data_IF_162137486752
#
_entry.id   IF_162137486752
#
_cell.length_a   1.000
_cell.length_b   1.000
_cell.length_c   1.000
_cell.angle_alpha   90.00
_cell.angle_beta   90.00
_cell.angle_gamma   90.00
#
_symmetry.space_group_name_H-M   'P 1'
#
loop_
_entity.id
_entity.type
_entity.pdbx_description
1 polymer ?
#
# COMPACT_ATOMS: atom_id res chain seq x y z
N UNK A 1 16.28 -19.65 -3.61
CA UNK A 1 15.33 -17.95 -3.53
C UNK A 1 16.15 -16.99 -3.11
N UNK A 2 16.27 -15.76 -4.05
CA UNK A 2 17.39 -14.65 -3.29
C UNK A 2 16.91 -13.77 -2.39
N UNK A 3 17.11 -13.95 -1.32
CA UNK A 3 15.81 -13.15 0.10
C UNK A 3 16.92 -11.46 -0.02
N UNK A 4 15.96 -10.46 -0.23
CA UNK A 4 16.69 -8.90 -0.15
C UNK A 4 16.67 -8.74 1.19
N UNK A 5 18.19 -7.48 1.27
CA UNK A 5 18.49 -7.53 2.77
C UNK A 5 17.84 -5.96 2.97
N UNK A 6 17.48 -5.58 3.22
CA UNK A 6 17.31 -4.02 3.64
C UNK A 6 17.94 -3.19 4.55
N UNK A 7 18.37 -2.48 4.51
CA UNK A 7 18.88 -1.19 5.75
C UNK A 7 18.36 -0.35 5.67
N UNK A 8 17.46 0.74 6.97
CA UNK A 8 16.90 1.82 6.59
C UNK A 8 17.58 2.10 7.65
N UNK A 9 18.86 3.46 6.59
CA UNK A 9 19.18 4.40 7.28
C UNK A 9 18.49 6.21 7.89
N UNK A 10 18.52 6.10 8.94
CA UNK A 10 17.44 7.10 9.76
C UNK A 10 18.20 8.24 9.96
N UNK A 11 19.36 8.62 9.99
CA UNK A 11 20.25 9.63 9.89
C UNK A 11 21.78 9.34 9.94
N UNK A 12 22.66 10.73 9.90
CA UNK A 12 24.31 10.58 9.79
C UNK A 12 24.41 9.28 11.13
N UNK A 13 23.77 9.42 12.52
CA UNK A 13 24.66 8.62 13.20
C UNK A 13 24.61 7.02 12.60
N UNK A 14 23.75 6.60 12.24
CA UNK A 14 23.66 5.05 11.64
C UNK A 14 23.39 4.58 10.43
N UNK A 15 24.39 6.28 9.53
CA UNK A 15 24.75 5.82 8.47
C UNK A 15 26.17 4.43 8.30
N UNK A 16 27.00 4.91 8.82
CA UNK A 16 28.23 4.25 8.73
C UNK A 16 27.91 2.85 9.16
N UNK A 17 27.32 2.39 10.45
CA UNK A 17 27.43 1.18 10.90
C UNK A 17 26.57 0.50 9.74
N UNK A 18 25.45 0.76 9.47
CA UNK A 18 24.16 -0.02 8.40
C UNK A 18 24.94 -0.24 7.13
N UNK A 19 25.81 1.36 6.56
CA UNK A 19 26.40 0.88 5.12
C UNK A 19 27.68 -0.52 5.44
N UNK A 20 28.13 -0.13 6.60
CA UNK A 20 29.23 -1.85 6.83
C UNK A 20 28.34 -2.93 6.84
N UNK A 21 27.40 -2.88 7.54
CA UNK A 21 26.70 -4.07 7.62
C UNK A 21 26.51 -4.48 6.11
N UNK A 22 25.73 -3.57 5.09
CA UNK A 22 25.52 -3.95 3.98
C UNK A 22 26.87 -3.95 3.17
N UNK A 23 27.63 -3.39 3.01
CA UNK A 23 29.20 -3.97 2.91
C UNK A 23 29.31 -5.62 2.92
N UNK A 24 29.13 -5.70 4.52
CA UNK A 24 29.63 -7.37 4.59
C UNK A 24 28.60 -8.04 3.60
N UNK A 25 27.38 -8.01 3.92
CA UNK A 25 26.24 -8.43 3.06
C UNK A 25 26.60 -8.59 2.14
N UNK A 26 27.17 -7.47 1.05
CA UNK A 26 27.84 -7.85 -0.27
C UNK A 26 28.53 -8.15 -0.74
N UNK A 27 29.57 -8.42 -0.04
CA UNK A 27 30.64 -9.50 -0.06
C UNK A 27 30.82 -10.91 -0.06
N UNK A 28 29.35 -11.44 0.69
CA UNK A 28 29.01 -12.91 1.00
C UNK A 28 28.19 -12.77 -0.49
N UNK A 29 27.40 -11.96 -0.94
CA UNK A 29 26.29 -12.18 -1.68
C UNK A 29 27.04 -12.17 -3.34
N UNK A 30 28.35 -11.38 -3.12
CA UNK A 30 28.80 -11.56 -4.85
C UNK A 30 29.58 -12.96 -4.86
N UNK A 31 29.53 -14.11 -4.33
CA UNK A 31 30.45 -15.06 -4.35
C UNK A 31 29.46 -16.06 -4.64
N UNK A 32 28.45 -16.03 -4.95
CA UNK A 32 27.24 -16.75 -5.80
C UNK A 32 26.73 -16.28 -7.07
N UNK A 33 27.05 -14.86 -7.38
CA UNK A 33 26.66 -14.26 -8.47
C UNK A 33 26.79 -12.49 -8.38
N UNK A 34 26.42 -12.07 -9.59
CA UNK A 34 25.93 -10.44 -9.91
C UNK A 34 25.07 -10.21 -8.75
N UNK A 35 25.05 -8.90 -7.91
CA UNK A 35 24.47 -8.55 -6.99
C UNK A 35 23.68 -7.46 -7.53
N UNK A 36 22.69 -6.68 -6.87
CA UNK A 36 23.09 -5.22 -7.20
C UNK A 36 22.32 -4.42 -5.93
N UNK A 37 22.72 -3.04 -5.85
CA UNK A 37 22.54 -2.42 -4.14
C UNK A 37 22.11 -1.14 -5.01
N UNK A 38 20.36 -0.93 -4.45
CA UNK A 38 19.67 -0.09 -4.44
C UNK A 38 19.59 1.18 -3.70
N UNK A 39 19.79 2.26 -3.85
CA UNK A 39 19.32 2.97 -2.97
C UNK A 39 17.70 4.16 -3.22
N UNK A 40 17.51 4.55 -1.96
CA UNK A 40 16.24 4.74 -2.15
C UNK A 40 15.31 5.59 -1.26
N UNK A 41 13.94 6.35 -1.11
CA UNK A 41 13.33 6.49 0.36
C UNK A 41 12.43 5.51 1.22
N UNK A 42 12.66 5.19 2.34
CA UNK A 42 11.95 4.36 2.89
C UNK A 42 10.26 4.44 2.24
N UNK A 43 9.70 2.94 1.92
CA UNK A 43 8.21 2.91 1.63
C UNK A 43 7.53 2.93 2.80
N UNK A 44 6.37 3.04 2.41
CA UNK A 44 5.07 3.21 3.10
C UNK A 44 5.18 1.64 4.31
N UNK A 45 5.20 1.33 5.36
CA UNK A 45 5.46 0.57 6.29
C UNK A 45 3.90 -0.36 6.27
N UNK A 46 4.38 -1.67 6.77
CA UNK A 46 3.40 -3.26 6.22
C UNK A 46 2.26 -3.01 7.11
N UNK A 47 2.15 -2.19 8.17
CA UNK A 47 0.97 -2.20 8.75
C UNK A 47 0.33 -1.35 8.46
N UNK A 48 0.66 -0.30 7.55
CA UNK A 48 -0.61 0.70 6.30
C UNK A 48 -1.10 -0.42 5.49
N UNK A 49 -0.31 -1.29 4.29
CA UNK A 49 -0.59 -2.15 3.41
C UNK A 49 -1.86 -2.94 3.87
N UNK A 50 -1.59 -3.78 5.58
CA UNK A 50 -2.46 -4.39 6.03
C UNK A 50 -3.87 -4.26 5.95
N UNK A 51 -3.31 -2.73 6.67
CA UNK A 51 -5.33 -2.13 7.28
C UNK A 51 -5.49 -1.77 6.16
N UNK A 52 -5.11 -1.38 4.74
CA UNK A 52 -5.84 -1.05 3.61
C UNK A 52 -6.02 -2.42 3.07
N UNK A 53 -5.81 -3.27 3.08
CA UNK A 53 -6.13 -4.34 2.31
C UNK A 53 -7.12 -4.87 3.28
N UNK A 54 -6.84 -5.06 4.72
CA UNK A 54 -8.01 -5.51 5.44
C UNK A 54 -9.42 -5.27 5.44
N UNK A 55 -9.40 -3.65 5.27
CA UNK A 55 -10.63 -2.51 5.23
C UNK A 55 -11.04 -3.28 3.90
N UNK A 56 -10.55 -3.26 2.37
CA UNK A 56 -11.02 -3.42 1.89
C UNK A 56 -11.44 -4.82 1.12
N UNK A 57 -11.23 -6.05 2.08
CA UNK A 57 -11.19 -7.23 1.73
C UNK A 57 -12.85 -7.22 2.52
N UNK A 58 -13.07 -6.32 3.79
CA UNK A 58 -14.66 -6.29 4.42
C UNK A 58 -15.60 -5.72 3.50
N UNK A 59 -15.20 -4.43 2.92
CA UNK A 59 -15.64 -3.93 1.97
C UNK A 59 -16.09 -4.57 0.97
N UNK A 60 -15.71 -5.50 0.46
CA UNK A 60 -15.88 -6.59 -0.83
C UNK A 60 -16.59 -7.41 -0.33
N UNK A 61 -16.77 -7.83 0.85
CA UNK A 61 -17.28 -8.97 1.53
C UNK A 61 -19.13 -8.52 1.64
N UNK A 62 -19.17 -7.09 2.00
CA UNK A 62 -20.14 -6.70 2.51
C UNK A 62 -21.06 -5.85 1.82
N UNK A 63 -20.54 -5.55 0.64
CA UNK A 63 -21.03 -4.17 -0.27
C UNK A 63 -21.24 -4.79 -1.67
N UNK A 64 -22.71 -4.45 -2.12
CA UNK A 64 -23.05 -5.00 -3.26
C UNK A 64 -22.99 -3.69 -4.14
N UNK A 65 -22.29 -3.68 -5.20
CA UNK A 65 -21.53 -2.12 -5.78
C UNK A 65 -22.70 -2.00 -7.17
N UNK A 66 -23.82 -1.59 -7.63
CA UNK A 66 -24.65 -1.87 -8.63
C UNK A 66 -25.15 -2.86 -9.34
N UNK A 67 -25.35 -4.01 -8.61
CA UNK A 67 -25.40 -4.74 -8.99
C UNK A 67 -24.41 -6.26 -8.87
N UNK A 68 -23.17 -5.62 -8.23
CA UNK A 68 -22.10 -6.59 -8.82
C UNK A 68 -21.30 -6.66 -7.34
N UNK A 69 -20.69 -8.02 -7.60
CA UNK A 69 -19.97 -7.97 -6.39
C UNK A 69 -18.02 -7.56 -6.19
N UNK A 70 -17.56 -6.32 -6.00
CA UNK A 70 -16.35 -6.50 -6.30
C UNK A 70 -15.03 -6.81 -5.67
N UNK A 71 -14.30 -7.46 -6.66
CA UNK A 71 -13.21 -7.84 -5.13
C UNK A 71 -12.41 -6.89 -4.29
N UNK A 72 -11.77 -7.21 -3.58
CA UNK A 72 -10.81 -6.43 -3.18
C UNK A 72 -9.91 -5.37 -3.94
N UNK A 73 -8.99 -5.70 -4.81
CA UNK A 73 -8.51 -5.19 -5.98
C UNK A 73 -9.33 -4.39 -6.17
N UNK A 74 -10.30 -4.45 -7.13
CA UNK A 74 -11.18 -3.87 -8.24
C UNK A 74 -12.09 -2.68 -6.87
N UNK A 75 -12.05 -2.95 -5.86
CA UNK A 75 -12.29 -1.75 -4.82
C UNK A 75 -11.52 -0.43 -4.34
N UNK A 76 -9.87 -1.27 -4.36
CA UNK A 76 -8.96 -0.32 -4.56
C UNK A 76 -8.83 0.92 -5.33
N UNK A 77 -8.86 -0.15 -6.91
CA UNK A 77 -8.94 0.46 -7.75
C UNK A 77 -10.44 2.20 -7.46
N UNK A 78 -11.33 1.61 -7.00
CA UNK A 78 -12.47 2.57 -7.08
C UNK A 78 -12.10 3.41 -6.38
N UNK A 79 -11.81 3.37 -5.44
CA UNK A 79 -11.67 4.51 -4.20
C UNK A 79 -10.31 5.49 -4.40
N UNK A 80 -9.05 4.41 -4.84
CA UNK A 80 -7.85 5.39 -5.35
C UNK A 80 -8.73 6.53 -6.82
N UNK A 81 -9.46 5.88 -7.51
CA UNK A 81 -9.94 7.01 -8.76
C UNK A 81 -10.41 8.20 -7.85
N UNK A 82 -11.52 7.72 -6.85
CA UNK A 82 -12.13 8.76 -6.41
C UNK A 82 -11.12 10.09 -6.02
N UNK A 83 -10.02 9.26 -5.30
CA UNK A 83 -9.07 10.07 -4.74
C UNK A 83 -8.53 10.99 -5.26
N UNK A 84 -7.95 10.39 -6.78
CA UNK A 84 -6.90 10.99 -7.50
C UNK A 84 -7.21 11.11 -8.82
N UNK A 85 -8.86 11.64 -8.95
CA UNK A 85 -9.28 11.99 -9.96
C UNK A 85 -9.30 11.17 -11.23
N UNK A 86 -8.88 9.73 -11.48
CA UNK A 86 -8.56 9.19 -12.85
C UNK A 86 -9.60 9.72 -13.77
N UNK A 87 -8.87 9.65 -15.02
CA UNK A 87 -9.69 9.36 -16.36
C UNK A 87 -9.91 8.22 -16.39
N UNK A 88 -10.97 8.18 -17.37
CA UNK A 88 -11.40 6.96 -17.92
C UNK A 88 -11.05 6.99 -19.62
N UNK A 89 -10.43 6.14 -20.18
CA UNK A 89 -10.23 5.99 -21.70
C UNK A 89 -10.59 4.92 -22.79
N UNK A 90 -10.58 5.11 -23.32
CA UNK A 90 -11.40 4.04 -24.33
C UNK A 90 -10.11 2.84 -24.55
N UNK A 91 -10.53 1.51 -24.74
CA UNK A 91 -9.05 0.24 -24.43
C UNK A 91 -9.23 0.71 -25.80
N UNK A 92 -8.04 -0.78 -26.05
CA UNK A 92 -7.31 -1.25 -27.53
C UNK A 92 -8.60 -2.20 -27.87
N UNK A 93 -9.52 -2.31 -27.77
CA UNK A 93 -10.67 -3.37 -27.42
C UNK A 93 -12.00 -3.00 -27.55
N UNK A 94 -11.75 -1.71 -26.69
CA UNK A 94 -13.55 -0.64 -27.15
C UNK A 94 -14.43 -1.09 -25.90
N UNK A 95 -13.29 -1.64 -25.05
CA UNK A 95 -13.78 -1.48 -23.47
C UNK A 95 -13.29 -0.29 -23.08
N UNK A 96 -13.21 0.04 -21.51
CA UNK A 96 -12.98 1.12 -21.08
C UNK A 96 -11.63 0.74 -19.59
N UNK A 97 -10.91 2.29 -19.77
CA UNK A 97 -9.39 1.67 -19.05
C UNK A 97 -9.48 3.07 -18.30
N UNK A 98 -9.03 2.78 -16.66
CA UNK A 98 -8.75 3.56 -16.01
C UNK A 98 -7.38 4.02 -16.03
N UNK A 99 -6.95 5.14 -16.08
CA UNK A 99 -5.59 5.76 -16.51
C UNK A 99 -5.73 6.50 -15.08
N UNK A 100 -4.16 6.33 -14.27
CA UNK A 100 -3.76 7.52 -13.15
C UNK A 100 -3.01 6.84 -12.32
N UNK A 101 -2.62 6.90 -11.14
CA UNK A 101 -1.59 6.91 -10.17
C UNK A 101 -1.68 5.51 -9.55
N UNK A 102 -0.18 4.50 -9.59
CA UNK A 102 -0.69 3.59 -9.21
C UNK A 102 -0.52 3.99 -7.71
N UNK A 103 -0.79 3.06 -6.91
CA UNK A 103 -0.80 3.06 -5.06
C UNK A 103 0.58 2.84 -4.49
N UNK A 104 0.81 2.17 -5.76
CA UNK A 104 2.44 1.52 -5.16
C UNK A 104 3.61 3.04 -4.77
N UNK A 105 2.95 4.01 -5.82
CA UNK A 105 4.36 5.43 -6.10
C UNK A 105 3.28 6.55 -5.33
N UNK A 106 2.25 6.03 -4.46
CA UNK A 106 1.59 6.91 -3.18
C UNK A 106 2.81 7.33 -2.00
N UNK A 107 2.87 8.76 -1.98
CA UNK A 107 3.60 9.31 -1.03
C UNK A 107 2.51 9.36 0.51
N UNK A 108 3.16 8.71 1.52
CA UNK A 108 2.93 8.73 3.04
C UNK A 108 1.72 9.18 3.12
N UNK A 109 1.04 10.81 2.88
CA UNK A 109 -0.41 11.56 2.99
C UNK A 109 -1.09 11.17 2.30
N UNK A 110 -0.55 10.87 0.88
CA UNK A 110 -2.03 10.13 -0.24
C UNK A 110 -2.36 8.93 0.33
N UNK A 111 -1.76 7.53 0.48
CA UNK A 111 -1.81 7.01 1.28
C UNK A 111 -2.60 6.34 2.49
N UNK A 112 -2.46 7.35 3.27
CA UNK A 112 -2.92 7.74 4.83
C UNK A 112 -4.75 8.24 4.23
N UNK A 113 -4.82 8.88 3.34
CA UNK A 113 -6.04 9.57 3.32
C UNK A 113 -7.07 8.84 2.48
N UNK A 114 -6.03 7.82 1.32
CA UNK A 114 -6.79 6.27 0.82
C UNK A 114 -7.36 5.30 1.89
N UNK A 115 -6.65 5.64 2.92
CA UNK A 115 -7.09 4.49 3.98
C UNK A 115 -8.20 5.22 4.21
N UNK A 116 -8.56 6.60 4.52
CA UNK A 116 -10.09 6.97 5.76
C UNK A 116 -10.54 6.78 4.31
N UNK A 117 -10.70 7.62 2.61
CA UNK A 117 -11.49 7.36 2.15
C UNK A 117 -12.00 5.50 1.98
N UNK A 118 -11.62 4.76 2.11
CA UNK A 118 -12.09 3.37 2.25
C UNK A 118 -12.97 2.92 3.62
N UNK A 119 -12.56 3.17 4.80
CA UNK A 119 -13.07 3.35 5.87
C UNK A 119 -14.30 4.06 6.16
N UNK A 120 -14.25 5.54 5.87
CA UNK A 120 -15.07 6.49 5.60
C UNK A 120 -17.11 5.91 4.49
N UNK A 121 -16.33 5.71 3.11
CA UNK A 121 -16.70 4.76 2.55
C UNK A 121 -17.90 3.60 2.95
N UNK A 122 -16.72 2.67 3.55
CA UNK A 122 -17.47 1.54 4.00
C UNK A 122 -18.60 1.94 4.86
N UNK A 123 -18.19 2.53 6.06
CA UNK A 123 -19.23 3.21 7.24
C UNK A 123 -20.53 3.33 6.29
N UNK A 124 -20.52 4.71 5.37
CA UNK A 124 -21.36 5.31 4.58
C UNK A 124 -22.30 4.10 3.99
N UNK A 125 -21.41 2.92 3.42
CA UNK A 125 -22.89 1.64 2.82
C UNK A 125 -22.97 1.13 4.02
N UNK A 126 -22.76 0.70 4.75
CA UNK A 126 -23.22 0.05 6.18
C UNK A 126 -22.65 -0.81 6.34
N UNK A 127 -21.07 -1.14 6.17
CA UNK A 127 -20.17 -2.18 6.34
C UNK A 127 -19.94 -1.64 8.16
N UNK A 128 -20.59 -3.42 7.98
CA UNK A 128 -19.91 -3.47 9.75
C UNK A 128 -18.37 -4.35 9.54
N UNK A 129 -17.14 -3.52 10.27
CA UNK A 129 -15.81 -4.01 10.38
C UNK A 129 -15.81 -4.39 11.37
N UNK A 130 -14.72 -5.61 11.38
CA UNK A 130 -14.73 -6.56 12.44
C UNK A 130 -13.86 -5.36 13.46
N UNK A 131 -13.97 -6.39 14.77
CA UNK A 131 -13.02 -5.39 16.02
C UNK A 131 -12.13 -5.67 15.75
N UNK A 132 -11.22 -6.32 14.99
CA UNK A 132 -9.85 -6.78 14.71
C UNK A 132 -9.57 -5.26 14.05
N UNK A 133 -10.67 -5.29 12.74
CA UNK A 133 -10.07 -4.17 11.52
C UNK A 133 -10.04 -3.05 12.21
N UNK A 134 -11.75 -2.69 12.86
CA UNK A 134 -11.58 -1.69 13.83
C UNK A 134 -10.81 -1.19 14.98
N UNK A 135 -10.21 -2.38 15.91
CA UNK A 135 -9.10 -1.98 16.52
C UNK A 135 -7.79 -1.54 15.42
N UNK A 136 -6.89 -1.85 14.73
CA UNK A 136 -6.28 -1.53 13.70
C UNK A 136 -6.50 -0.29 13.47
N UNK A 137 -7.44 0.05 12.69
CA UNK A 137 -7.79 1.43 12.32
C UNK A 137 -7.37 2.66 13.36
N UNK A 138 -8.16 2.72 14.45
CA UNK A 138 -7.89 3.12 16.01
C UNK A 138 -6.44 3.43 16.36
N UNK A 139 -5.58 2.34 16.15
CA UNK A 139 -4.28 2.20 16.33
C UNK A 139 -3.49 3.28 15.65
N UNK A 140 -4.39 2.91 14.57
CA UNK A 140 -3.48 4.00 12.83
C UNK A 140 -3.81 5.21 13.11
N UNK A 141 -4.97 5.79 13.67
CA UNK A 141 -5.07 7.31 14.03
C UNK A 141 -4.66 7.91 14.59
N UNK A 142 -4.53 7.03 15.90
CA UNK A 142 -3.85 7.70 16.95
C UNK A 142 -2.22 8.11 16.23
N UNK A 143 -1.67 6.49 15.64
CA UNK A 143 -0.51 7.01 14.96
C UNK A 143 -0.19 8.27 14.53
N UNK A 144 -1.04 8.56 13.42
CA UNK A 144 -0.72 9.80 12.98
C UNK A 144 -1.44 10.92 13.15
N UNK A 145 -2.01 11.19 14.78
CA UNK A 145 -1.84 12.44 15.30
C UNK A 145 -0.55 13.21 15.68
#
# INVERSE_FOLDING_TARGET
MASELVYQIEGEVDLRPKMYQAWQAANKGIQSGPITVTLGRPRRNHAQNRLLWSLLTEVSQQVNWYGQKLSPEDWKNVCTASLTKQSAVPGIDGGVVMVGASTSRMDKQTFSNLIEVVYSFGAQQGVKFSDRVSAEYGEWLESIK
#
